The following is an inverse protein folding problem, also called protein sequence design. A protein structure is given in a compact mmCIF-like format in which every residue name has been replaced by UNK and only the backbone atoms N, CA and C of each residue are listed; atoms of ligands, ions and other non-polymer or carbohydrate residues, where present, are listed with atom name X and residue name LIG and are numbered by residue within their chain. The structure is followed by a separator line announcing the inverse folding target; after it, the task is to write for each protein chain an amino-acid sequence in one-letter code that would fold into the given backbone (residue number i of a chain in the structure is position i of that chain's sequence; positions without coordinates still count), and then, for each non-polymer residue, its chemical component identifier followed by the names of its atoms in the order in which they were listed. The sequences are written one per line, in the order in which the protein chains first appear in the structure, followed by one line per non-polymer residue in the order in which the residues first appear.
data_IF_371146327996
#
_entry.id   IF_371146327996
#
_cell.length_a   1.000
_cell.length_b   1.000
_cell.length_c   1.000
_cell.angle_alpha   90.00
_cell.angle_beta   90.00
_cell.angle_gamma   90.00
#
_symmetry.space_group_name_H-M   'P 1'
#
loop_
_entity.id
_entity.type
_entity.pdbx_description
1 polymer ?
#
# COMPACT_ATOMS: atom_id res chain seq x y z
N UNK A 1 -5.47 5.55 11.20
CA UNK A 1 -4.15 4.89 10.72
C UNK A 1 -3.12 5.76 10.58
N UNK A 2 -2.07 5.11 11.01
CA UNK A 2 -0.78 6.07 10.94
C UNK A 2 -0.01 6.18 9.76
N UNK A 3 0.71 6.99 8.84
CA UNK A 3 1.34 7.41 7.91
C UNK A 3 2.13 6.08 7.31
N UNK A 4 2.46 5.59 8.50
CA UNK A 4 3.45 4.23 8.26
C UNK A 4 2.62 2.98 7.57
N UNK A 5 1.32 2.85 8.25
CA UNK A 5 0.77 1.94 7.97
C UNK A 5 -0.04 2.14 6.67
N UNK A 6 -0.31 3.41 6.57
CA UNK A 6 -0.97 3.95 4.97
C UNK A 6 -0.26 3.30 3.70
N UNK A 7 1.13 3.92 3.89
CA UNK A 7 2.23 3.48 2.83
C UNK A 7 2.53 1.97 2.83
N UNK A 8 2.95 1.16 3.53
CA UNK A 8 2.72 -0.17 4.06
C UNK A 8 1.39 -0.54 3.17
N UNK A 9 -0.06 -0.17 3.11
CA UNK A 9 -0.85 -0.93 2.72
C UNK A 9 -1.22 -0.87 1.32
N UNK A 10 -0.61 0.77 0.92
CA UNK A 10 -0.23 0.85 -0.61
C UNK A 10 0.41 0.02 -1.31
N UNK A 11 1.97 -0.46 -0.72
CA UNK A 11 2.64 -0.94 -1.02
C UNK A 11 2.22 -2.48 -1.64
N UNK A 12 1.52 -2.84 -0.33
CA UNK A 12 0.67 -4.31 -0.57
C UNK A 12 -0.24 -4.65 -1.61
N UNK A 13 -0.69 -3.65 -1.80
CA UNK A 13 -1.64 -3.22 -3.04
C UNK A 13 -0.85 -2.85 -4.12
N UNK A 14 0.07 -2.57 -4.01
CA UNK A 14 0.95 -2.27 -5.37
C UNK A 14 1.67 -3.58 -6.17
N UNK A 15 1.92 -4.39 -5.41
CA UNK A 15 2.60 -5.75 -5.10
C UNK A 15 3.72 -5.99 -5.85
N UNK A 16 3.83 -6.91 -6.78
CA UNK A 16 5.07 -6.99 -7.41
C UNK A 16 5.43 -5.91 -8.30
N UNK A 17 4.47 -4.96 -8.99
CA UNK A 17 4.71 -4.28 -10.05
C UNK A 17 5.48 -3.02 -9.30
N UNK A 18 5.18 -2.61 -8.05
CA UNK A 18 5.98 -1.71 -7.10
C UNK A 18 4.79 -0.65 -7.56
N UNK A 19 5.40 0.95 -7.30
CA UNK A 19 4.70 2.26 -6.91
C UNK A 19 6.13 3.13 -6.96
N UNK A 20 5.57 4.04 -7.52
CA UNK A 20 6.29 5.11 -7.55
C UNK A 20 5.80 6.00 -6.34
N UNK A 21 7.38 6.82 -5.92
CA UNK A 21 7.52 7.48 -4.59
C UNK A 21 6.50 8.73 -4.57
N UNK A 22 6.31 9.21 -6.06
CA UNK A 22 4.89 10.43 -6.29
C UNK A 22 3.29 9.86 -6.06
N UNK A 23 3.19 8.58 -6.71
CA UNK A 23 2.16 7.90 -6.51
C UNK A 23 1.59 7.50 -5.04
N UNK A 24 2.42 7.17 -4.04
CA UNK A 24 2.12 6.90 -3.13
C UNK A 24 2.06 7.88 -1.99
N UNK A 25 3.07 8.82 -2.07
CA UNK A 25 2.65 10.58 -1.65
C UNK A 25 1.12 10.94 -1.97
N UNK A 26 0.70 10.59 -2.94
CA UNK A 26 -0.53 10.98 -3.74
C UNK A 26 -1.86 10.14 -3.12
N UNK A 27 -1.46 8.91 -2.58
CA UNK A 27 -2.48 8.24 -2.18
C UNK A 27 -3.05 8.25 -0.82
N UNK A 28 -1.71 8.63 -0.06
CA UNK A 28 -1.16 8.84 1.44
C UNK A 28 -1.99 10.55 1.39
N UNK A 29 -1.88 11.69 0.54
CA UNK A 29 -2.39 12.57 0.74
C UNK A 29 -4.06 12.27 0.90
N UNK A 30 -4.55 11.78 -0.24
CA UNK A 30 -5.70 11.14 -0.45
C UNK A 30 -6.44 10.73 0.55
N UNK A 31 -5.42 10.15 1.34
CA UNK A 31 -6.56 8.93 2.67
C UNK A 31 -6.20 10.51 3.71
N UNK A 32 -5.98 10.83 3.81
CA UNK A 32 -6.02 12.18 4.83
C UNK A 32 -6.39 13.46 5.07
N UNK A 33 -6.82 13.77 3.75
CA UNK A 33 -7.70 14.58 2.84
C UNK A 33 -8.91 14.01 3.35
N UNK A 34 -9.95 15.67 4.44
CA UNK A 34 -11.25 15.52 4.64
C UNK A 34 -11.63 17.01 4.86
N UNK A 35 -12.67 17.03 4.39
CA UNK A 35 -14.15 18.04 4.87
C UNK A 35 -13.10 19.49 5.92
N UNK A 36 -12.50 18.72 6.72
CA UNK A 36 -12.12 19.71 7.83
C UNK A 36 -10.98 20.07 7.93
N UNK A 37 -9.64 19.01 7.09
CA UNK A 37 -8.59 18.83 6.86
C UNK A 37 -7.61 18.73 5.84
N UNK A 38 -7.32 19.64 5.39
CA UNK A 38 -6.26 19.88 4.41
C UNK A 38 -4.92 19.58 4.81
N UNK A 39 -4.09 18.15 4.70
CA UNK A 39 -2.86 18.35 4.80
C UNK A 39 -1.66 18.62 3.71
N UNK A 40 -0.26 19.17 4.46
CA UNK A 40 0.57 19.37 3.76
C UNK A 40 1.11 18.22 2.58
N UNK A 41 0.91 18.54 1.59
CA UNK A 41 1.06 17.09 0.38
C UNK A 41 2.94 17.23 0.14
N UNK A 42 3.69 18.51 0.21
CA UNK A 42 4.99 18.22 0.01
C UNK A 42 5.29 17.77 1.45
N UNK A 43 4.96 18.01 3.09
CA UNK A 43 5.28 17.05 3.64
C UNK A 43 5.18 15.51 3.59
N UNK A 44 4.29 15.35 3.29
CA UNK A 44 4.07 14.04 3.17
C UNK A 44 4.79 12.97 2.00
N UNK A 45 4.78 13.73 0.94
CA UNK A 45 6.13 13.60 0.12
C UNK A 45 7.62 13.73 0.55
N UNK A 46 7.69 14.43 1.48
CA UNK A 46 9.05 13.97 2.24
C UNK A 46 8.92 13.18 3.31
N UNK A 47 8.15 13.01 3.92
CA UNK A 47 7.86 11.88 4.57
C UNK A 47 8.02 10.41 3.86
N UNK A 48 7.24 10.00 3.07
CA UNK A 48 7.35 9.34 2.11
C UNK A 48 8.96 8.66 1.52
N UNK A 49 9.45 9.38 1.06
CA UNK A 49 10.62 9.80 0.55
C UNK A 49 11.70 8.97 1.61
N UNK A 50 11.54 9.68 2.92
CA UNK A 50 12.45 9.41 3.74
C UNK A 50 11.84 7.72 4.67
N UNK A 51 10.86 7.73 4.20
CA UNK A 51 10.54 6.28 4.90
C UNK A 51 10.70 5.56 3.91
N UNK A 52 10.88 5.53 2.37
CA UNK A 52 11.17 4.56 1.60
C UNK A 52 12.73 4.36 1.06
N UNK A 53 13.47 5.31 1.62
CA UNK A 53 14.80 5.32 1.55
C UNK A 53 15.57 4.44 3.36
N UNK A 54 14.47 4.85 4.21
CA UNK A 54 15.51 4.29 5.48
C UNK A 54 15.07 2.52 5.43
N UNK A 55 14.23 2.62 4.77
CA UNK A 55 13.00 1.08 5.03
C UNK A 55 14.01 -0.03 3.44
N UNK A 56 14.92 0.18 3.08
CA UNK A 56 15.17 0.16 1.74
C UNK A 56 16.41 -0.22 1.68
N UNK A 57 17.52 -0.04 3.10
CA UNK A 57 18.86 -0.05 2.87
C UNK A 57 20.00 -1.60 2.56
N UNK A 58 18.92 -2.40 2.87
CA UNK A 58 19.52 -3.61 2.95
C UNK A 58 18.77 -4.68 2.15
N UNK A 59 19.25 -6.01 1.56
CA UNK A 59 18.63 -7.10 1.08
C UNK A 59 17.28 -7.68 2.11
N UNK A 60 17.65 -7.37 3.52
CA UNK A 60 16.86 -8.12 4.46
C UNK A 60 16.02 -6.63 4.96
N UNK A 61 15.95 -5.99 4.46
CA UNK A 61 15.35 -4.36 4.61
C UNK A 61 13.56 -4.61 4.04
N UNK A 62 12.20 -4.38 4.55
CA UNK A 62 11.18 -4.15 4.36
C UNK A 62 10.53 -3.87 3.09
N UNK A 63 11.51 -3.14 2.61
CA UNK A 63 11.37 -2.52 1.58
C UNK A 63 11.94 -2.42 0.37
N UNK A 64 11.64 -2.35 -0.92
CA UNK A 64 13.00 -2.93 -1.82
C UNK A 64 12.65 -1.75 -3.19
N UNK A 65 13.73 -1.27 -3.49
CA UNK A 65 13.78 -0.71 -5.29
C UNK A 65 13.50 -1.57 -6.53
N UNK A 66 12.52 -1.55 -7.20
CA UNK A 66 12.29 -2.61 -8.01
C UNK A 66 13.03 -2.77 -9.31
N UNK A 67 14.27 -1.73 -9.12
CA UNK A 67 14.98 -1.80 -10.20
C UNK A 67 14.38 -0.48 -11.65
N UNK A 68 13.83 0.13 -11.25
CA UNK A 68 13.08 1.24 -11.44
C UNK A 68 13.52 2.29 -11.07
N UNK A 69 14.12 3.36 -11.60
CA UNK A 69 14.16 4.48 -10.87
C UNK A 69 12.92 5.29 -9.86
N UNK A 70 12.62 5.68 -8.03
CA UNK A 70 11.76 6.00 -8.29
C UNK A 70 10.81 5.01 -7.69
N UNK A 71 10.90 3.77 -8.23
CA UNK A 71 9.55 3.24 -8.07
C UNK A 71 10.16 1.62 -6.64
N UNK A 72 9.26 1.39 -6.01
CA UNK A 72 9.88 0.74 -4.58
C UNK A 72 8.30 -0.45 -4.65
N UNK A 73 8.61 -1.84 -3.94
CA UNK A 73 7.72 -2.22 -3.84
C UNK A 73 7.89 -3.05 -2.18
N UNK A 74 7.22 -4.09 -1.63
CA UNK A 74 7.82 -4.96 -0.08
C UNK A 74 8.65 -5.70 -1.03
N UNK A 75 9.51 -6.01 0.33
CA UNK A 75 10.78 -7.12 0.27
C UNK A 75 10.60 -8.57 0.23
N UNK A 76 9.41 -8.73 -0.35
CA UNK A 76 9.35 -10.23 0.26
C UNK A 76 9.69 -11.53 -0.02
N UNK A 77 11.42 -10.83 -1.05
CA UNK A 77 12.21 -12.25 -0.81
C UNK A 77 13.03 -12.19 0.14
N UNK A 78 12.87 -10.93 0.74
CA UNK A 78 13.98 -10.92 1.90
C UNK A 78 13.84 -10.78 3.19
N UNK A 79 12.85 -10.24 3.40
CA UNK A 79 11.86 -9.99 4.60
C UNK A 79 10.78 -10.68 4.89
N UNK A 80 10.74 -11.34 6.14
CA UNK A 80 9.81 -12.11 6.71
C UNK A 80 8.93 -11.56 6.87
N UNK A 81 8.84 -9.98 7.30
CA UNK A 81 7.82 -9.37 7.94
C UNK A 81 7.27 -8.93 6.18
N UNK A 82 7.79 -8.50 5.43
CA UNK A 82 6.83 -8.08 4.19
C UNK A 82 5.87 -9.42 3.82
N UNK A 83 6.66 -10.59 3.62
CA UNK A 83 5.45 -11.60 3.51
C UNK A 83 4.93 -11.80 4.31
N UNK A 84 4.78 -11.67 5.35
CA UNK A 84 3.51 -11.86 6.63
C UNK A 84 2.64 -10.79 5.97
N UNK A 85 3.15 -9.59 6.10
CA UNK A 85 2.03 -8.46 5.52
C UNK A 85 1.45 -8.67 4.36
N UNK A 86 2.17 -9.24 2.64
CA UNK A 86 1.32 -9.65 1.78
C UNK A 86 0.50 -10.98 1.62
N UNK A 87 0.43 -12.15 2.88
CA UNK A 87 -0.46 -12.83 2.92
C UNK A 87 -1.70 -12.45 4.07
N UNK A 88 -1.43 -11.40 4.25
CA UNK A 88 -2.63 -11.09 5.40
C UNK A 88 -3.89 -10.09 4.53
N UNK A 89 -2.90 -9.20 3.57
CA UNK A 89 -3.55 -8.72 2.41
C UNK A 89 -4.33 -9.39 1.40
N UNK A 90 -3.90 -10.67 1.00
CA UNK A 90 -4.06 -11.67 0.37
C UNK A 90 -5.45 -12.22 0.75
N UNK A 91 -5.56 -12.51 2.05
CA UNK A 91 -6.23 -13.16 2.73
C UNK A 91 -7.40 -12.17 3.01
N UNK A 92 -7.36 -10.98 3.29
CA UNK A 92 -8.45 -9.97 3.72
C UNK A 92 -9.05 -9.54 2.05
N UNK A 93 -8.07 -10.03 0.67
CA UNK A 93 -9.25 -10.02 -0.01
C UNK A 93 -10.17 -10.76 -0.85
N UNK A 94 -9.36 -12.14 -0.52
CA UNK A 94 -10.11 -13.18 -0.56
C UNK A 94 -11.35 -13.14 0.31
N UNK A 95 -11.87 -12.68 1.71
CA UNK A 95 -12.50 -12.89 2.62
C UNK A 95 -14.12 -11.66 1.61
N UNK A 96 -13.45 -10.57 1.01
CA UNK A 96 -14.04 -9.62 0.53
C UNK A 96 -14.52 -10.37 -0.99
N UNK A 97 -14.11 -11.22 -1.69
CA UNK A 97 -14.26 -11.51 -2.87
C UNK A 97 -15.49 -12.36 -2.19
N UNK A 98 -15.52 -13.42 -1.61
CA UNK A 98 -16.64 -14.12 -0.98
C UNK A 98 -17.99 -13.70 -0.37
N UNK A 99 -17.32 -12.20 -0.01
CA UNK A 99 -18.99 -11.47 0.44
C UNK A 99 -19.38 -10.66 -0.56
N UNK A 100 -19.10 -10.49 -1.59
CA UNK A 100 -19.36 -9.84 -3.06
C UNK A 100 -19.85 -10.46 -3.74
N UNK A 101 -19.96 -11.92 -4.34
CA UNK A 101 -21.06 -12.78 -5.03
C UNK A 101 -22.40 -12.82 -4.55
N UNK A 102 -22.20 -12.79 -3.27
CA UNK A 102 -23.17 -13.21 -2.33
C UNK A 102 -24.41 -11.82 -2.72
N UNK A 103 -23.82 -10.56 -2.94
CA UNK A 103 -24.62 -9.39 -3.18
C UNK A 103 -24.76 -9.23 -4.39
N UNK A 104 -24.18 -9.74 -5.47
CA UNK A 104 -24.72 -9.59 -6.59
C UNK A 104 -25.95 -10.59 -6.45
N UNK A 105 -25.79 -11.62 -6.31
CA UNK A 105 -26.77 -12.47 -6.25
C UNK A 105 -28.03 -11.98 -5.99
N UNK A 106 -27.81 -11.37 -4.44
CA UNK A 106 -29.10 -11.07 -4.38
C UNK A 106 -29.71 -9.98 -5.26
N UNK A 107 -29.03 -8.58 -6.07
CA UNK A 107 -29.60 -7.73 -6.93
C UNK A 107 -29.78 -8.85 -7.80
N UNK A 108 -29.35 -9.91 -8.57
CA UNK A 108 -29.89 -10.37 -9.64
C UNK A 108 -31.29 -10.90 -9.29
N UNK A 109 -31.54 -11.22 -8.17
CA UNK A 109 -32.86 -12.13 -7.97
C UNK A 109 -34.17 -10.56 -7.89
N UNK A 110 -33.80 -9.27 -7.87
CA UNK A 110 -34.65 -8.56 -7.97
C UNK A 110 -34.81 -7.58 -9.19
N UNK A 111 -33.46 -7.80 -9.95
CA UNK A 111 -33.55 -7.77 -11.60
C UNK A 111 -34.56 -8.12 -12.30
#
# INVERSE_FOLDING_TARGET
MTYDQQLLKILTEADERGISVQAIAKHVYNMNLSFFNTPDYEEIRTYVQQFLLKNSKSNLSLIENTGRRGYYRLNTKGSADARQMMLQFREEQEEKEEEKPQQDLSLDLFA
#
